data_IF_680017876341
#
_entry.id   IF_680017876341
#
_cell.length_a   1.000
_cell.length_b   1.000
_cell.length_c   1.000
_cell.angle_alpha   90.00
_cell.angle_beta   90.00
_cell.angle_gamma   90.00
#
_symmetry.space_group_name_H-M   'P 1'
#
loop_
_entity.id
_entity.type
_entity.pdbx_description
1 polymer ?
#
# COMPACT_ATOMS: atom_id res chain seq x y z
N UNK A 1 -1.06 -16.65 15.60
CA UNK A 1 -0.08 -15.04 15.71
C UNK A 1 -1.21 -14.44 15.67
N UNK A 2 -0.94 -13.71 17.14
CA UNK A 2 -1.88 -12.62 17.43
C UNK A 2 -1.81 -11.43 16.07
N UNK A 3 -2.60 -10.57 15.64
CA UNK A 3 -2.48 -9.29 14.35
C UNK A 3 -0.92 -8.43 14.59
N UNK A 4 -1.30 -8.34 15.88
CA UNK A 4 -0.02 -7.28 16.22
C UNK A 4 1.24 -7.79 15.97
N UNK A 5 1.24 -8.90 15.74
CA UNK A 5 2.73 -9.45 16.23
C UNK A 5 3.02 -9.75 14.37
N UNK A 6 2.23 -9.82 12.97
CA UNK A 6 2.29 -10.11 12.16
C UNK A 6 2.60 -8.95 11.98
N UNK A 7 2.22 -7.99 12.25
CA UNK A 7 2.37 -6.41 11.94
C UNK A 7 3.68 -5.73 12.21
N UNK A 8 4.72 -6.41 12.87
CA UNK A 8 5.85 -6.03 13.51
C UNK A 8 6.39 -6.45 12.60
N UNK A 9 6.13 -8.03 12.61
CA UNK A 9 7.35 -9.39 11.65
C UNK A 9 6.95 -8.12 10.49
N UNK A 10 5.96 -7.89 10.06
CA UNK A 10 5.41 -7.61 8.15
C UNK A 10 6.79 -5.95 8.28
N UNK A 11 6.43 -5.15 8.68
CA UNK A 11 7.16 -4.01 8.80
C UNK A 11 9.28 -4.60 9.09
N UNK A 12 9.13 -4.94 9.86
CA UNK A 12 10.33 -5.21 10.47
C UNK A 12 10.91 -6.32 8.80
N UNK A 13 10.51 -7.04 8.13
CA UNK A 13 10.76 -7.51 7.03
C UNK A 13 11.14 -6.79 5.79
N UNK A 14 9.93 -6.03 5.85
CA UNK A 14 10.26 -5.14 4.72
C UNK A 14 11.41 -3.77 4.95
N UNK A 15 11.50 -3.52 6.30
CA UNK A 15 12.60 -2.92 6.56
C UNK A 15 14.52 -3.67 6.22
N UNK A 16 14.19 -4.82 6.49
CA UNK A 16 15.43 -5.87 6.17
C UNK A 16 15.54 -6.21 5.01
N UNK A 17 14.58 -6.00 3.97
CA UNK A 17 14.06 -5.63 2.42
C UNK A 17 15.14 -4.93 1.85
N UNK A 18 14.63 -3.64 2.45
CA UNK A 18 15.45 -2.34 1.83
C UNK A 18 16.94 -2.27 2.39
N UNK A 19 17.31 -2.38 3.78
CA UNK A 19 18.35 -2.92 4.16
C UNK A 19 19.73 -3.66 3.30
N UNK A 20 18.92 -4.58 3.05
CA UNK A 20 19.87 -5.59 2.55
C UNK A 20 20.17 -5.27 0.65
N UNK A 21 19.19 -4.77 0.54
CA UNK A 21 19.40 -3.63 -0.70
C UNK A 21 20.44 -2.89 -0.66
N UNK A 22 19.99 -2.08 0.14
CA UNK A 22 20.78 -0.64 0.30
C UNK A 22 22.44 -0.74 0.61
N UNK A 23 22.57 -1.78 1.58
CA UNK A 23 24.47 -1.84 1.52
C UNK A 23 24.77 -3.77 0.92
N UNK A 24 23.96 -3.94 -0.24
CA UNK A 24 24.14 -4.80 -1.16
C UNK A 24 24.90 -5.86 -0.46
N UNK A 25 23.94 -6.70 0.52
CA UNK A 25 24.07 -7.88 1.26
C UNK A 25 24.10 -9.01 0.15
N UNK A 26 24.80 -10.11 0.64
CA UNK A 26 24.67 -11.73 -0.05
C UNK A 26 23.50 -11.29 -1.15
N UNK A 27 23.57 -11.99 -2.11
CA UNK A 27 22.09 -12.57 -2.79
C UNK A 27 21.40 -13.33 -1.94
N UNK A 28 21.99 -14.33 -1.08
CA UNK A 28 21.08 -15.43 -0.03
C UNK A 28 20.23 -14.44 0.52
N UNK A 29 20.69 -13.42 1.50
CA UNK A 29 20.42 -12.66 2.60
C UNK A 29 19.10 -11.67 1.80
N UNK A 30 19.01 -11.24 0.91
CA UNK A 30 18.26 -10.68 0.12
C UNK A 30 17.43 -11.15 -0.49
N UNK A 31 17.77 -12.39 -0.82
CA UNK A 31 16.33 -13.18 -1.09
C UNK A 31 15.53 -13.55 0.25
N UNK A 32 16.25 -14.15 0.91
CA UNK A 32 15.28 -14.54 2.27
C UNK A 32 14.83 -13.23 2.64
N UNK A 33 15.15 -12.16 3.15
CA UNK A 33 14.44 -11.19 3.44
C UNK A 33 12.95 -10.54 2.40
N UNK A 34 13.44 -10.94 1.41
CA UNK A 34 12.42 -10.06 0.74
C UNK A 34 11.44 -11.17 0.26
N UNK A 35 11.61 -12.44 0.73
CA UNK A 35 10.53 -13.90 0.69
C UNK A 35 10.27 -13.57 2.27
N UNK A 36 10.57 -13.39 2.89
CA UNK A 36 10.04 -12.99 4.12
C UNK A 36 9.00 -11.89 4.26
N UNK A 37 9.45 -10.77 3.21
CA UNK A 37 8.73 -9.81 3.60
C UNK A 37 7.13 -9.70 2.64
N UNK A 38 7.43 -10.52 1.56
CA UNK A 38 6.22 -11.13 0.50
C UNK A 38 5.26 -12.04 1.34
N UNK A 39 5.95 -13.07 2.11
CA UNK A 39 5.01 -13.72 2.49
C UNK A 39 4.21 -13.30 3.94
N UNK A 40 4.74 -11.96 4.83
CA UNK A 40 3.96 -11.21 5.78
C UNK A 40 3.14 -10.04 5.67
N UNK A 41 3.63 -9.77 4.03
CA UNK A 41 2.59 -8.52 3.61
C UNK A 41 1.75 -9.72 2.89
N UNK A 42 1.46 -10.84 1.92
CA UNK A 42 0.72 -11.37 1.61
C UNK A 42 0.14 -11.89 2.91
N UNK A 43 0.22 -12.18 3.76
CA UNK A 43 -0.64 -12.85 5.31
C UNK A 43 -1.71 -11.46 5.73
N UNK A 44 -0.80 -10.14 5.44
CA UNK A 44 -1.92 -9.20 6.12
C UNK A 44 -2.76 -8.44 4.71
N UNK A 45 -2.75 -8.81 3.65
CA UNK A 45 -3.09 -8.36 2.74
C UNK A 45 -4.62 -9.30 2.69
N UNK A 46 -3.77 -11.21 2.97
CA UNK A 46 -5.63 -11.75 2.80
C UNK A 46 -6.47 -11.69 3.97
N UNK A 47 -6.11 -11.07 5.19
CA UNK A 47 -6.40 -10.89 6.48
C UNK A 47 -7.09 -9.37 5.97
N UNK A 48 -7.13 -8.70 5.25
CA UNK A 48 -7.13 -7.26 4.99
C UNK A 48 -8.67 -7.50 3.83
N UNK A 49 -8.43 -8.37 3.13
CA UNK A 49 -9.78 -8.97 2.02
C UNK A 49 -10.65 -9.58 2.90
N UNK A 50 -10.86 -10.48 3.80
CA UNK A 50 -11.28 -11.00 4.20
C UNK A 50 -12.24 -10.33 5.39
N UNK A 51 -11.34 -9.24 6.21
CA UNK A 51 -12.21 -8.08 6.57
C UNK A 51 -13.08 -7.41 5.82
N UNK A 52 -12.00 -7.31 4.75
CA UNK A 52 -12.87 -5.94 3.67
C UNK A 52 -14.43 -6.46 3.37
N UNK A 53 -14.68 -7.66 3.51
CA UNK A 53 -16.01 -8.36 2.98
C UNK A 53 -16.84 -8.52 4.18
N UNK A 54 -16.90 -8.45 5.34
CA UNK A 54 -17.55 -8.26 6.51
C UNK A 54 -18.18 -7.19 6.11
N UNK A 55 -19.62 -7.34 6.08
CA UNK A 55 -20.67 -6.09 6.85
C UNK A 55 -20.69 -5.43 8.37
N UNK A 56 -20.15 -3.89 8.13
CA UNK A 56 -20.11 -3.38 9.13
C UNK A 56 -20.97 -1.90 9.20
N UNK A 57 -22.21 -2.30 10.05
CA UNK A 57 -23.48 -0.98 10.13
C UNK A 57 -23.06 0.06 10.07
N UNK A 58 -21.29 0.79 10.81
CA UNK A 58 -20.90 1.91 10.51
C UNK A 58 -20.16 2.47 9.04
N UNK A 59 -20.05 1.19 8.26
CA UNK A 59 -19.81 1.21 6.82
C UNK A 59 -20.84 0.86 5.67
N UNK A 60 -21.29 2.01 4.77
CA UNK A 60 -21.76 1.57 3.64
C UNK A 60 -21.51 0.71 2.54
N UNK A 61 -22.57 -0.06 2.26
CA UNK A 61 -22.45 -1.17 0.74
C UNK A 61 -21.18 -0.49 0.19
N UNK A 62 -21.42 0.47 -0.59
CA UNK A 62 -20.25 1.03 -1.12
C UNK A 62 -19.09 1.30 -1.18
N UNK A 63 -18.75 1.72 0.41
CA UNK A 63 -17.43 2.33 1.49
C UNK A 63 -17.14 0.47 1.40
N UNK A 64 -17.93 -0.63 1.78
CA UNK A 64 -17.47 -1.92 1.57
C UNK A 64 -16.83 -2.73 0.30
N UNK A 65 -17.10 -2.12 -0.95
CA UNK A 65 -17.10 -2.67 -1.92
C UNK A 65 -15.76 -1.78 -2.79
N UNK A 66 -15.88 -0.45 -2.24
CA UNK A 66 -14.04 0.37 -2.55
C UNK A 66 -13.39 -0.75 -1.45
N UNK A 67 -13.82 -0.83 -0.21
CA UNK A 67 -12.42 -1.60 0.71
C UNK A 67 -11.55 -2.48 -0.11
N UNK A 68 -12.88 -3.59 -0.72
CA UNK A 68 -12.15 -4.91 -1.49
C UNK A 68 -11.75 -4.39 -2.75
N UNK A 69 -11.89 -3.48 -3.44
CA UNK A 69 -11.46 -2.77 -4.76
C UNK A 69 -9.73 -2.36 -4.24
N UNK A 70 -9.71 -1.85 -3.28
CA UNK A 70 -8.96 -1.19 -2.36
C UNK A 70 -7.67 -2.23 -2.05
N UNK A 71 -8.02 -3.18 -1.97
CA UNK A 71 -7.00 -4.54 -1.08
C UNK A 71 -6.56 -5.32 -2.99
N UNK A 72 -7.54 -5.24 -3.48
CA UNK A 72 -7.07 -5.77 -4.91
C UNK A 72 -6.36 -5.02 -5.23
N UNK A 73 -6.54 -3.64 -6.09
CA UNK A 73 -5.44 -2.97 -6.33
C UNK A 73 -3.99 -2.87 -5.79
N UNK A 74 -4.01 -3.42 -4.04
CA UNK A 74 -2.33 -3.71 -3.89
C UNK A 74 -1.69 -4.54 -4.61
N UNK A 75 -2.16 -5.34 -5.40
CA UNK A 75 -1.73 -5.55 -6.64
C UNK A 75 -0.45 -4.72 -7.09
N UNK A 76 -0.60 -3.75 -7.49
CA UNK A 76 -0.27 -2.47 -8.44
C UNK A 76 1.27 -1.83 -7.37
N UNK A 77 0.96 -1.82 -6.27
CA UNK A 77 2.84 -1.14 -5.72
C UNK A 77 3.41 -2.71 -5.37
N UNK A 78 2.84 -4.33 -5.33
CA UNK A 78 3.20 -5.49 -4.97
C UNK A 78 4.35 -5.48 -6.30
N UNK A 79 3.67 -5.42 -7.37
CA UNK A 79 4.35 -5.50 -9.03
C UNK A 79 5.02 -4.75 -8.68
N UNK A 80 4.92 -3.47 -8.75
CA UNK A 80 5.99 -2.35 -9.22
C UNK A 80 7.20 -2.92 -7.58
N UNK A 81 7.30 -3.10 -6.58
CA UNK A 81 8.70 -3.35 -5.80
C UNK A 81 9.03 -4.34 -6.69
N UNK A 82 8.26 -5.81 -7.24
CA UNK A 82 8.70 -6.51 -7.60
C UNK A 82 9.99 -6.25 -8.85
N UNK A 83 8.93 -5.77 -10.07
CA UNK A 83 9.71 -5.05 -10.59
C UNK A 83 11.10 -3.74 -10.60
N UNK A 84 10.99 -3.46 -9.48
CA UNK A 84 12.12 -2.54 -8.81
C UNK A 84 13.37 -3.17 -8.20
N UNK A 85 12.87 -4.10 -7.53
CA UNK A 85 13.67 -5.46 -7.17
C UNK A 85 14.14 -6.12 -8.33
N UNK A 86 13.82 -6.10 -9.09
CA UNK A 86 14.05 -7.72 -10.01
C UNK A 86 14.08 -6.93 -11.44
N UNK A 87 13.24 -6.54 -11.98
CA UNK A 87 12.91 -6.08 -13.04
C UNK A 87 14.16 -4.89 -13.81
N UNK A 88 14.50 -4.45 -15.47
CA UNK A 88 15.22 -3.62 -15.78
C UNK A 88 14.81 -2.29 -15.32
N UNK A 89 15.55 -1.37 -15.62
CA UNK A 89 15.57 -0.22 -15.47
C UNK A 89 14.47 0.96 -16.26
N UNK A 90 14.21 0.20 -17.80
CA UNK A 90 13.65 0.68 -18.34
C UNK A 90 12.04 0.31 -18.24
N UNK A 91 11.90 -0.71 -17.36
CA UNK A 91 10.03 -0.89 -17.40
C UNK A 91 9.54 -0.09 -16.02
N UNK A 92 10.99 0.45 -15.37
CA UNK A 92 10.22 1.14 -14.25
C UNK A 92 9.82 2.68 -14.72
N UNK A 93 10.14 3.40 -15.88
CA UNK A 93 10.14 3.98 -16.21
C UNK A 93 8.27 4.46 -17.27
N UNK A 94 7.87 3.56 -17.55
CA UNK A 94 6.79 3.47 -17.95
C UNK A 94 5.50 4.22 -17.52
N UNK A 95 5.09 4.74 -17.97
CA UNK A 95 3.79 5.96 -17.84
C UNK A 95 2.39 5.03 -17.60
N UNK A 96 2.35 3.63 -17.72
CA UNK A 96 1.50 2.47 -17.64
C UNK A 96 1.46 2.32 -15.60
N UNK A 97 2.83 2.75 -15.09
CA UNK A 97 2.60 2.68 -13.55
C UNK A 97 1.52 3.41 -13.07
N UNK A 98 1.78 5.00 -13.63
CA UNK A 98 1.26 6.01 -13.01
C UNK A 98 -0.47 5.62 -12.82
N UNK A 99 -0.90 4.91 -14.49
CA UNK A 99 -2.39 4.75 -14.25
C UNK A 99 -2.53 4.04 -13.53
N UNK A 100 -1.61 2.95 -13.06
CA UNK A 100 -2.05 1.85 -12.25
C UNK A 100 -2.23 2.43 -10.70
N UNK A 101 -0.89 3.38 -10.31
CA UNK A 101 -1.41 3.56 -9.20
C UNK A 101 -2.37 5.12 -9.15
N UNK A 102 -2.53 5.80 -10.16
CA UNK A 102 -3.76 6.70 -9.88
C UNK A 102 -5.03 5.85 -9.43
N UNK A 103 -5.85 4.65 -10.15
CA UNK A 103 -6.56 3.92 -9.86
C UNK A 103 -6.02 3.38 -8.18
N UNK A 104 -5.11 3.03 -7.87
CA UNK A 104 -4.68 2.81 -6.25
C UNK A 104 -4.91 3.30 -5.78
N UNK A 105 -4.46 4.35 -5.74
CA UNK A 105 -4.70 5.84 -4.94
C UNK A 105 -6.02 6.05 -4.39
N UNK A 106 -6.84 6.40 -6.24
CA UNK A 106 -8.20 6.68 -5.70
C UNK A 106 -9.03 5.67 -4.95
N UNK A 107 -8.65 4.82 -5.18
CA UNK A 107 -9.55 3.32 -4.38
C UNK A 107 -9.02 3.76 -2.85
N UNK A 108 -7.95 3.87 -2.36
CA UNK A 108 -7.33 4.32 -1.29
C UNK A 108 -7.76 5.78 -0.82
N UNK A 109 -8.34 6.94 -1.24
CA UNK A 109 -8.75 8.07 -1.28
C UNK A 109 -10.27 7.65 -0.42
N UNK A 110 -10.68 6.82 -1.39
CA UNK A 110 -12.39 6.42 -0.92
C UNK A 110 -12.27 5.40 0.28
N UNK A 111 -11.30 4.09 -0.01
CA UNK A 111 -11.53 3.33 1.46
C UNK A 111 -11.24 4.00 3.01
N UNK A 112 -10.02 4.88 2.84
CA UNK A 112 -9.86 5.92 3.89
C UNK A 112 -10.91 6.77 4.28
N UNK A 113 -11.76 7.22 3.47
CA UNK A 113 -12.97 8.60 3.86
C UNK A 113 -13.68 7.44 4.03
N UNK A 114 -14.54 6.28 3.94
CA UNK A 114 -15.57 5.11 4.26
C UNK A 114 -15.21 4.80 5.95
N UNK A 115 -13.93 4.66 6.29
CA UNK A 115 -13.28 3.95 7.46
C UNK A 115 -13.67 5.75 8.08
N UNK A 116 -12.72 6.52 8.00
CA UNK A 116 -12.92 8.25 8.47
C UNK A 116 -14.57 8.26 8.85
N UNK A 117 -15.06 7.82 8.43
CA UNK A 117 -16.80 8.00 8.64
C UNK A 117 -17.78 7.15 9.49
N UNK A 118 -17.07 6.35 9.16
CA UNK A 118 -17.56 4.91 10.25
C UNK A 118 -16.71 4.80 11.45
N UNK A 119 -15.85 5.78 11.62
CA UNK A 119 -14.77 5.33 12.76
C UNK A 119 -13.95 6.56 12.76
N UNK A 120 -14.28 7.35 13.21
CA UNK A 120 -13.64 8.65 13.41
C UNK A 120 -11.98 8.93 13.74
N UNK A 121 -10.85 8.63 13.56
CA UNK A 121 -9.68 8.68 13.88
C UNK A 121 -8.43 9.47 12.84
N UNK A 122 -8.03 9.93 13.62
CA UNK A 122 -6.78 11.02 12.83
C UNK A 122 -6.04 10.68 11.80
N UNK A 123 -5.55 8.96 11.71
CA UNK A 123 -4.84 8.14 11.48
C UNK A 123 -5.57 7.83 10.01
N UNK A 124 -6.91 7.90 9.41
CA UNK A 124 -7.84 7.19 8.54
C UNK A 124 -7.73 8.59 7.83
N UNK A 125 -7.71 9.68 8.20
CA UNK A 125 -7.61 11.28 7.62
C UNK A 125 -6.43 11.50 6.84
N UNK A 126 -5.12 11.02 7.67
CA UNK A 126 -3.55 10.96 7.13
C UNK A 126 -3.40 10.39 6.26
N UNK A 127 -4.26 9.60 5.98
CA UNK A 127 -3.99 8.21 5.00
C UNK A 127 -4.91 8.39 3.62
N UNK A 128 -5.87 9.27 3.95
CA UNK A 128 -7.00 9.88 2.76
C UNK A 128 -5.95 10.98 2.29
N UNK A 129 -5.52 11.76 3.01
CA UNK A 129 -4.93 12.77 2.67
C UNK A 129 -3.59 12.47 1.44
N UNK A 130 -2.68 11.41 2.63
CA UNK A 130 -1.67 11.41 1.84
C UNK A 130 -1.84 10.68 0.66
N UNK A 131 -3.39 9.84 0.33
CA UNK A 131 -3.47 9.28 -1.14
C UNK A 131 -4.00 10.45 -1.81
N UNK A 132 -4.68 11.14 -1.71
CA UNK A 132 -5.07 12.77 -2.60
C UNK A 132 -3.74 13.09 -2.82
N UNK A 133 -2.88 13.47 -1.80
CA UNK A 133 -1.55 14.48 -2.83
C UNK A 133 -0.71 13.05 -3.35
N UNK A 134 -0.76 12.05 -3.40
CA UNK A 134 0.00 10.80 -4.25
C UNK A 134 -0.98 10.66 -5.81
N UNK A 135 -2.56 10.85 -5.60
CA UNK A 135 -3.22 11.00 -6.68
C UNK A 135 -2.81 12.07 -7.63
N UNK A 136 -3.03 13.47 -6.98
CA UNK A 136 -2.86 14.67 -7.36
C UNK A 136 -1.59 14.71 -8.42
N UNK A 137 -0.30 14.95 -7.43
CA UNK A 137 1.60 14.73 -8.08
C UNK A 137 1.30 13.49 -8.83
N UNK A 138 1.55 12.57 -8.75
CA UNK A 138 1.83 11.46 -9.43
C UNK A 138 0.80 11.74 -11.42
N UNK A 139 -0.41 12.21 -11.19
CA UNK A 139 -1.01 12.53 -12.33
C UNK A 139 -0.65 13.76 -13.00
N UNK A 140 0.17 14.74 -12.31
CA UNK A 140 0.47 16.13 -12.87
C UNK A 140 1.76 15.73 -13.42
N UNK A 141 2.61 15.42 -12.73
CA UNK A 141 4.11 15.17 -13.41
C UNK A 141 4.02 14.34 -14.06
N UNK A 142 3.26 13.31 -15.02
CA UNK A 142 3.23 12.23 -16.01
C UNK A 142 2.49 13.28 -16.80
N UNK A 143 1.48 13.89 -16.73
CA UNK A 143 1.56 15.01 -17.78
C UNK A 143 2.28 15.74 -18.26
N UNK A 144 2.86 16.75 -17.12
CA UNK A 144 4.24 17.24 -17.55
C UNK A 144 5.65 16.58 -18.09
N UNK A 145 5.80 15.37 -17.71
CA UNK A 145 6.66 14.13 -18.07
C UNK A 145 6.35 13.95 -20.04
N UNK A 146 5.27 13.36 -19.68
CA UNK A 146 4.24 13.23 -21.53
C UNK A 146 4.51 14.29 -22.11
N UNK A 147 4.41 15.79 -21.97
CA UNK A 147 4.20 16.83 -22.78
C UNK A 147 5.60 17.13 -22.87
N UNK A 148 6.66 17.13 -22.18
CA UNK A 148 7.92 17.90 -22.21
C UNK A 148 9.25 16.69 -22.51
N UNK A 149 8.19 15.65 -22.92
CA UNK A 149 9.01 14.14 -23.78
C UNK A 149 10.34 13.92 -22.20
N UNK A 150 10.26 13.99 -21.10
CA UNK A 150 11.56 14.47 -20.20
C UNK A 150 11.50 13.14 -19.70
N UNK A 151 12.76 12.32 -19.91
CA UNK A 151 13.13 11.35 -19.16
C UNK A 151 13.67 11.44 -17.65
N UNK A 152 14.41 12.69 -17.51
CA UNK A 152 14.45 12.70 -16.30
C UNK A 152 13.40 13.22 -15.31
N UNK A 153 12.36 13.13 -15.87
CA UNK A 153 11.01 13.49 -14.48
C UNK A 153 10.19 12.40 -14.60
N UNK A 154 10.43 11.22 -15.62
CA UNK A 154 10.02 9.80 -15.42
C UNK A 154 10.48 9.39 -14.35
N UNK A 155 12.10 9.44 -14.32
CA UNK A 155 12.99 8.68 -13.30
C UNK A 155 12.71 9.27 -11.83
N UNK A 156 12.53 10.76 -11.96
CA UNK A 156 11.96 11.09 -10.37
C UNK A 156 10.59 11.05 -10.13
N UNK A 157 9.84 10.99 -10.86
CA UNK A 157 8.84 10.47 -10.56
C UNK A 157 8.72 8.39 -9.91
N UNK A 158 9.00 7.69 -10.73
CA UNK A 158 9.32 6.23 -10.39
C UNK A 158 10.60 6.62 -8.75
N UNK A 159 11.13 7.31 -8.83
CA UNK A 159 11.90 7.55 -7.31
C UNK A 159 10.38 7.59 -6.33
N UNK A 160 9.96 8.94 -6.59
CA UNK A 160 9.11 9.10 -5.63
C UNK A 160 8.42 7.64 -5.33
N UNK A 161 7.36 7.06 -6.23
CA UNK A 161 6.46 6.30 -6.11
C UNK A 161 7.69 5.00 -5.53
N UNK A 162 8.51 4.70 -5.74
CA UNK A 162 9.43 4.06 -4.79
C UNK A 162 9.38 4.31 -3.59
N UNK A 163 10.04 5.10 -3.34
CA UNK A 163 9.64 5.90 -1.56
C UNK A 163 8.55 5.72 -0.95
N UNK A 164 7.64 6.05 -1.74
CA UNK A 164 6.03 6.09 -1.60
C UNK A 164 5.78 4.12 -0.91
N UNK A 165 5.73 3.58 -1.87
CA UNK A 165 5.71 2.12 -1.83
C UNK A 165 6.44 1.06 -0.80
N UNK A 166 7.60 2.01 0.10
CA UNK A 166 8.50 1.15 0.56
C UNK A 166 7.97 1.96 2.03
N UNK A 167 7.73 3.28 2.35
CA UNK A 167 7.04 3.51 3.30
C UNK A 167 5.44 3.15 3.04
N UNK A 168 5.00 2.80 2.62
CA UNK A 168 3.73 1.87 2.53
C UNK A 168 3.43 0.75 2.79
N UNK A 169 4.23 0.06 2.56
CA UNK A 169 4.68 -1.85 2.95
C UNK A 169 4.87 -1.75 4.60
N UNK A 170 6.29 -0.75 4.84
CA UNK A 170 6.19 -0.93 6.45
C UNK A 170 5.05 -0.18 7.14
N UNK A 171 4.08 0.38 6.68
CA UNK A 171 2.97 1.04 7.40
C UNK A 171 1.62 0.28 7.21
N UNK A 172 1.72 -0.94 6.52
CA UNK A 172 0.68 -1.83 5.94
C UNK A 172 -0.20 -2.42 7.56
N UNK A 173 0.95 -2.89 8.03
CA UNK A 173 0.70 -3.81 9.13
C UNK A 173 -0.30 -2.81 10.52
N UNK A 174 0.41 -1.56 10.39
CA UNK A 174 -0.50 -0.59 11.37
C UNK A 174 -1.31 -0.51 11.38
N UNK A 175 -1.61 -0.08 9.73
CA UNK A 175 -2.91 0.54 9.31
C UNK A 175 -4.07 -0.70 9.33
N UNK A 176 -3.31 -1.81 8.84
CA UNK A 176 -4.76 -2.91 9.35
C UNK A 176 -4.83 -3.37 10.35
N UNK A 177 -3.84 -3.64 11.50
CA UNK A 177 -4.15 -3.96 12.68
C UNK A 177 -4.89 -2.62 13.40
N UNK A 178 -5.27 -1.29 13.23
CA UNK A 178 -6.34 -0.32 13.49
C UNK A 178 -7.35 -0.51 12.83
N UNK A 179 -7.35 -1.09 11.67
CA UNK A 179 -8.69 -1.32 11.19
C UNK A 179 -9.23 -2.95 11.76
N UNK A 180 -8.59 -3.66 12.48
CA UNK A 180 -9.20 -4.87 13.17
C UNK A 180 -9.11 -4.41 14.46
N UNK A 181 -8.55 -3.41 15.23
CA UNK A 181 -8.87 -2.38 16.56
C UNK A 181 -10.36 -1.95 16.52
N UNK A 182 -10.54 -1.21 15.49
CA UNK A 182 -11.82 -0.43 14.99
C UNK A 182 -13.25 -1.58 14.65
N UNK A 183 -12.78 -2.31 14.07
CA UNK A 183 -14.21 -3.74 13.65
C UNK A 183 -14.13 -4.17 14.71
N UNK A 184 -13.55 -4.59 15.77
CA UNK A 184 -13.71 -5.86 16.20
C UNK A 184 -15.03 -5.66 17.21
N UNK A 185 -15.65 -4.47 18.27
CA UNK A 185 -16.42 -4.04 18.86
C UNK A 185 -17.45 -4.07 18.03
N UNK A 186 -17.45 -3.90 16.54
CA UNK A 186 -18.72 -3.91 15.71
C UNK A 186 -18.78 -5.40 15.52
N UNK A 187 -17.93 -6.34 15.61
CA UNK A 187 -18.21 -7.64 15.27
C UNK A 187 -18.64 -8.46 16.07
N UNK A 188 -18.38 -8.14 17.44
CA UNK A 188 -18.98 -8.72 18.89
C UNK A 188 -19.20 -8.16 19.95
N UNK A 189 -21.13 -7.83 18.88
CA UNK A 189 -21.40 -6.78 20.23
C UNK A 189 -22.14 -7.28 21.72
N UNK A 190 -21.66 -8.15 22.06
CA UNK A 190 -21.98 -8.46 23.40
C UNK A 190 -20.84 -8.79 24.06
N UNK A 191 -19.73 -7.58 24.23
CA UNK A 191 -18.60 -7.26 24.86
C UNK A 191 -18.44 -5.93 25.31
#
# INVERSE_FOLDING_TARGET
MRLAVLSVIASSATIATLAAKIFDLAPGLQAGAAALSALTLGTLLIHAWRLSGRQIAQISADGTRIMRLHVATHIVPAAFALATLFGDPIERASPLWIVAFALFFYSGRRTWQALQTGFPSPIYFVFKRGNSAMLGMSVILTLIATALQSNPLFAFVAGVLKLYVSIHFVLMGIAISKIDHDLEPSLNPEH
#
